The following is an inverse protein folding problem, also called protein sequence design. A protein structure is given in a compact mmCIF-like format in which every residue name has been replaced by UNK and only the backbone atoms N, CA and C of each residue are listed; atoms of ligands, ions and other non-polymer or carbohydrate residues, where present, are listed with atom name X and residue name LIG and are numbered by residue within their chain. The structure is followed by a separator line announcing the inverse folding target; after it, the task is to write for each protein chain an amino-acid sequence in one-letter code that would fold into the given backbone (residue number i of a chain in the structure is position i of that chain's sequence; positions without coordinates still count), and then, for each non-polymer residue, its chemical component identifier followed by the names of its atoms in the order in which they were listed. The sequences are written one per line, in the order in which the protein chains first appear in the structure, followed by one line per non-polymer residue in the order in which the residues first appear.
data_IF_021479827327
#
_entry.id   IF_021479827327
#
_cell.length_a   1.000
_cell.length_b   1.000
_cell.length_c   1.000
_cell.angle_alpha   90.00
_cell.angle_beta   90.00
_cell.angle_gamma   90.00
#
_symmetry.space_group_name_H-M   'P 1'
#
loop_
_entity.id
_entity.type
_entity.pdbx_description
1 polymer ?
#
# COMPACT_ATOMS: atom_id res chain seq x y z
N UNK A 1 -39.46 37.86 -35.02
CA UNK A 1 -38.41 37.96 -34.20
C UNK A 1 -38.84 36.89 -32.30
N UNK A 2 -40.16 36.48 -32.22
CA UNK A 2 -40.25 35.93 -30.80
C UNK A 2 -39.60 34.16 -30.80
N UNK A 3 -39.40 33.37 -31.98
CA UNK A 3 -39.14 32.22 -32.31
C UNK A 3 -37.46 31.79 -31.88
N UNK A 4 -36.45 32.71 -32.45
CA UNK A 4 -35.03 32.74 -32.03
C UNK A 4 -34.87 32.87 -30.29
N UNK A 5 -35.94 33.90 -30.03
CA UNK A 5 -35.60 33.89 -28.07
C UNK A 5 -35.96 32.99 -27.64
N UNK A 6 -36.98 31.96 -28.15
CA UNK A 6 -37.50 30.75 -27.25
C UNK A 6 -36.48 29.73 -27.72
N UNK A 7 -35.87 29.24 -28.65
CA UNK A 7 -35.03 28.61 -29.01
C UNK A 7 -33.93 28.53 -27.86
N UNK A 8 -33.27 30.09 -28.31
CA UNK A 8 -32.12 30.01 -27.66
C UNK A 8 -32.01 30.07 -25.66
N UNK A 9 -33.18 30.31 -25.33
CA UNK A 9 -33.98 30.52 -23.76
C UNK A 9 -33.47 28.73 -23.62
N UNK A 10 -34.18 27.85 -24.41
CA UNK A 10 -34.27 26.48 -24.25
C UNK A 10 -32.99 25.87 -24.49
N UNK A 11 -32.14 26.11 -25.17
CA UNK A 11 -30.25 25.58 -25.39
C UNK A 11 -29.78 26.22 -23.95
N UNK A 12 -30.02 27.43 -23.62
CA UNK A 12 -29.83 28.05 -22.27
C UNK A 12 -30.01 27.04 -20.93
N UNK A 13 -31.05 27.09 -21.04
CA UNK A 13 -31.79 26.02 -19.86
C UNK A 13 -31.44 24.78 -20.18
N UNK A 14 -30.78 24.33 -21.25
CA UNK A 14 -30.24 22.71 -21.30
C UNK A 14 -28.82 22.50 -20.77
N UNK A 15 -28.03 24.17 -21.32
CA UNK A 15 -26.22 23.71 -20.60
C UNK A 15 -26.70 24.40 -19.09
N UNK A 16 -27.29 24.66 -18.63
CA UNK A 16 -27.97 25.14 -17.96
C UNK A 16 -27.83 24.29 -16.53
N UNK A 17 -28.83 22.95 -16.87
CA UNK A 17 -29.15 22.11 -16.22
C UNK A 17 -28.06 20.67 -16.43
N UNK A 18 -27.45 20.59 -17.71
CA UNK A 18 -26.11 19.94 -17.49
C UNK A 18 -24.81 20.38 -16.53
N UNK A 19 -24.76 21.30 -16.58
CA UNK A 19 -23.58 22.47 -15.95
C UNK A 19 -23.89 21.82 -14.14
N UNK A 20 -25.11 21.76 -14.12
CA UNK A 20 -25.63 21.37 -12.13
C UNK A 20 -25.56 20.61 -11.98
N UNK A 21 -25.92 19.21 -12.92
CA UNK A 21 -25.62 17.85 -12.82
C UNK A 21 -24.01 17.39 -12.67
N UNK A 22 -23.26 17.87 -13.82
CA UNK A 22 -22.06 17.92 -13.67
C UNK A 22 -21.77 18.54 -12.29
N UNK A 23 -21.41 19.62 -11.89
CA UNK A 23 -21.20 20.14 -10.51
C UNK A 23 -21.75 19.37 -9.40
N UNK A 24 -22.79 18.63 -9.15
CA UNK A 24 -23.52 17.78 -8.54
C UNK A 24 -22.76 16.69 -8.07
N UNK A 25 -22.11 15.73 -9.23
CA UNK A 25 -21.66 14.39 -9.43
C UNK A 25 -19.98 14.62 -9.42
N UNK A 26 -19.58 15.78 -9.49
CA UNK A 26 -18.79 15.78 -8.90
C UNK A 26 -17.99 16.81 -7.19
N UNK A 27 -18.93 17.14 -6.92
CA UNK A 27 -18.88 17.18 -5.52
C UNK A 27 -19.14 16.00 -4.44
N UNK A 28 -19.95 15.10 -5.41
CA UNK A 28 -20.28 13.92 -4.88
C UNK A 28 -19.28 13.05 -4.83
N UNK A 29 -18.53 12.92 -6.06
CA UNK A 29 -17.20 12.43 -6.15
C UNK A 29 -16.06 12.66 -5.47
N UNK A 30 -15.89 13.91 -4.92
CA UNK A 30 -14.95 15.04 -4.23
C UNK A 30 -15.52 13.81 -3.06
N UNK A 31 -16.49 14.18 -2.16
CA UNK A 31 -16.77 13.74 -0.89
C UNK A 31 -16.39 12.18 -1.01
N UNK A 32 -16.77 11.21 -2.14
CA UNK A 32 -16.66 9.73 -2.05
C UNK A 32 -15.23 9.84 -1.97
N UNK A 33 -14.31 10.27 -2.84
CA UNK A 33 -13.10 10.17 -2.20
C UNK A 33 -12.49 10.32 -1.12
N UNK A 34 -12.73 11.71 -0.30
CA UNK A 34 -12.37 11.84 1.28
C UNK A 34 -12.90 10.95 1.90
N UNK A 35 -14.26 10.35 1.63
CA UNK A 35 -14.55 9.23 2.74
C UNK A 35 -13.37 7.67 2.87
N UNK A 36 -13.71 7.69 1.38
CA UNK A 36 -12.31 6.35 0.93
C UNK A 36 -11.14 6.66 1.58
N UNK A 37 -10.55 7.45 1.22
CA UNK A 37 -9.18 7.88 2.13
C UNK A 37 -9.52 8.15 3.44
N UNK A 38 -10.53 8.37 4.05
CA UNK A 38 -10.22 8.44 5.45
C UNK A 38 -10.49 6.58 5.95
N UNK A 39 -11.22 6.05 5.07
CA UNK A 39 -11.99 4.72 6.27
C UNK A 39 -10.54 3.85 5.23
N UNK A 40 -9.97 3.68 4.44
CA UNK A 40 -8.73 3.26 4.21
C UNK A 40 -7.27 3.59 4.46
N UNK A 41 -7.54 4.83 5.71
CA UNK A 41 -6.51 5.46 6.61
C UNK A 41 -5.41 6.42 5.44
N UNK A 42 -4.48 7.01 5.63
CA UNK A 42 -3.49 7.99 5.77
C UNK A 42 -2.26 7.30 4.61
N UNK A 43 -2.52 5.91 4.28
CA UNK A 43 -1.93 5.03 3.39
C UNK A 43 -2.03 5.21 2.04
N UNK A 44 -3.20 6.13 1.49
CA UNK A 44 -4.18 6.47 0.11
C UNK A 44 -2.78 7.82 -0.50
N UNK A 45 -2.36 8.41 0.47
CA UNK A 45 -1.73 9.82 0.15
C UNK A 45 -0.19 9.26 -0.61
N UNK A 46 0.10 8.24 0.17
CA UNK A 46 1.66 7.47 0.05
C UNK A 46 1.53 6.18 -0.36
N UNK A 47 0.41 5.32 -1.22
CA UNK A 47 0.21 3.92 -1.34
C UNK A 47 1.34 3.03 -1.11
N UNK A 48 0.85 2.45 0.11
CA UNK A 48 2.44 1.46 0.02
C UNK A 48 1.83 -0.17 0.12
N UNK A 49 0.69 -0.61 -0.87
CA UNK A 49 0.07 -2.07 -1.72
C UNK A 49 0.06 -1.56 -2.93
N UNK A 50 -0.08 -2.04 -3.58
CA UNK A 50 -0.48 -2.21 -5.40
C UNK A 50 -1.72 -2.17 -5.71
N UNK A 51 -2.94 -2.64 -4.56
CA UNK A 51 -4.29 -2.45 -4.06
C UNK A 51 -4.18 -1.27 -4.05
N UNK A 52 -3.87 -0.65 -3.05
CA UNK A 52 -4.05 0.80 -2.78
C UNK A 52 -4.17 1.69 -4.08
N UNK A 53 -3.05 1.68 -5.04
CA UNK A 53 -2.87 2.59 -6.30
C UNK A 53 -4.07 1.85 -7.38
N UNK A 54 -4.00 0.53 -7.25
CA UNK A 54 -5.47 0.36 -8.06
C UNK A 54 -6.41 0.79 -7.83
N UNK A 55 -6.89 0.44 -6.39
CA UNK A 55 -7.67 1.63 -5.58
C UNK A 55 -8.20 3.09 -6.14
N UNK A 56 -7.52 3.73 -6.24
CA UNK A 56 -7.35 5.00 -6.66
C UNK A 56 -7.36 5.58 -8.24
N UNK A 57 -6.76 4.71 -8.97
CA UNK A 57 -6.96 4.95 -10.24
C UNK A 57 -8.18 4.17 -10.67
N UNK A 58 -8.96 3.22 -10.13
CA UNK A 58 -9.87 2.67 -10.53
C UNK A 58 -11.27 4.01 -9.93
N UNK A 59 -10.72 4.28 -8.80
CA UNK A 59 -12.22 5.09 -8.56
C UNK A 59 -12.22 6.22 -9.11
N UNK A 60 -10.77 7.01 -9.27
CA UNK A 60 -10.54 8.32 -10.31
C UNK A 60 -11.18 7.97 -11.78
N UNK A 61 -11.13 6.74 -12.21
CA UNK A 61 -11.51 6.67 -13.43
C UNK A 61 -13.23 6.50 -13.51
N UNK A 62 -13.77 5.52 -12.23
CA UNK A 62 -15.32 5.63 -12.24
C UNK A 62 -15.78 7.05 -12.26
N UNK A 63 -15.52 7.71 -11.48
CA UNK A 63 -15.70 9.22 -11.12
C UNK A 63 -15.60 10.00 -12.48
N UNK A 64 -14.46 9.99 -13.01
CA UNK A 64 -14.27 10.85 -13.94
C UNK A 64 -15.14 10.37 -15.76
N UNK A 65 -15.72 8.73 -15.62
CA UNK A 65 -16.05 9.20 -16.65
C UNK A 65 -17.57 8.95 -16.56
N UNK A 66 -18.07 9.25 -15.12
CA UNK A 66 -19.58 9.52 -14.87
C UNK A 66 -19.93 11.12 -14.97
N UNK A 67 -18.99 11.70 -14.68
CA UNK A 67 -19.04 13.42 -14.30
C UNK A 67 -19.70 13.45 -15.44
N UNK A 68 -19.01 13.74 -16.82
CA UNK A 68 -20.08 14.03 -18.31
C UNK A 68 -20.63 13.62 -18.85
N UNK A 69 -21.00 12.19 -18.53
CA UNK A 69 -22.47 12.04 -19.07
C UNK A 69 -23.77 11.81 -18.33
N UNK A 70 -24.79 12.82 -19.20
CA UNK A 70 -25.72 12.84 -18.85
C UNK A 70 -26.96 11.93 -18.94
N UNK A 71 -26.48 10.70 -19.16
CA UNK A 71 -27.14 9.16 -19.57
C UNK A 71 -27.61 8.64 -18.47
N UNK A 72 -26.25 8.46 -17.41
CA UNK A 72 -26.18 8.16 -15.92
C UNK A 72 -26.62 8.70 -14.86
N UNK A 73 -27.47 8.91 -14.31
CA UNK A 73 -28.06 9.66 -12.67
C UNK A 73 -27.64 9.56 -12.04
N UNK A 74 -27.50 9.95 -11.02
CA UNK A 74 -26.80 10.58 -10.00
C UNK A 74 -27.09 9.25 -8.58
N UNK A 75 -28.64 8.82 -8.84
CA UNK A 75 -28.47 7.33 -7.98
C UNK A 75 -27.48 6.54 -8.83
N UNK A 76 -27.46 5.95 -9.94
CA UNK A 76 -26.55 5.23 -10.36
C UNK A 76 -25.35 5.14 -10.04
N UNK A 77 -24.89 6.53 -10.34
CA UNK A 77 -23.19 7.14 -9.74
C UNK A 77 -23.08 6.70 -8.40
N UNK A 78 -23.95 6.78 -7.18
CA UNK A 78 -23.98 6.49 -5.94
C UNK A 78 -23.74 4.91 -5.99
N UNK A 79 -25.01 3.71 -6.66
CA UNK A 79 -24.59 2.93 -6.59
C UNK A 79 -23.34 2.04 -7.20
N UNK A 80 -22.77 2.47 -8.40
CA UNK A 80 -21.59 2.24 -8.93
C UNK A 80 -19.96 2.74 -7.63
N UNK A 81 -20.44 3.76 -6.72
CA UNK A 81 -19.59 4.14 -5.88
C UNK A 81 -19.00 3.61 -4.47
N UNK A 82 -21.07 2.82 -4.61
CA UNK A 82 -20.74 2.21 -2.84
C UNK A 82 -20.39 0.69 -3.21
N UNK A 83 -20.88 0.19 -4.48
CA UNK A 83 -20.33 -1.49 -5.13
C UNK A 83 -18.42 -1.33 -5.02
N UNK A 84 -18.11 0.06 -5.52
CA UNK A 84 -16.47 -0.23 -5.45
C UNK A 84 -15.65 0.21 -3.84
N UNK A 85 -16.65 0.90 -3.31
CA UNK A 85 -16.14 0.82 -1.98
C UNK A 85 -16.35 -0.64 -1.02
N UNK A 86 -17.32 -1.57 -1.14
CA UNK A 86 -17.29 -2.51 -0.83
C UNK A 86 -16.75 -3.54 -0.90
N UNK A 87 -16.60 -3.43 -2.73
CA UNK A 87 -15.25 -4.85 -2.87
C UNK A 87 -13.61 -4.50 -2.62
N UNK A 88 -13.41 -3.31 -2.19
CA UNK A 88 -12.25 -2.61 -1.56
C UNK A 88 -12.27 -2.93 -0.34
N UNK A 89 -13.22 -2.52 0.66
CA UNK A 89 -13.55 -3.65 2.03
C UNK A 89 -13.40 -4.56 1.70
N UNK A 90 -14.13 -5.57 1.41
CA UNK A 90 -14.01 -7.12 1.31
C UNK A 90 -12.91 -7.71 0.67
N UNK A 91 -11.86 -7.05 0.01
CA UNK A 91 -10.83 -7.28 -0.29
C UNK A 91 -9.58 -6.78 0.97
N UNK A 92 -9.65 -5.97 1.64
CA UNK A 92 -8.99 -5.65 2.64
C UNK A 92 -9.26 -6.45 3.89
N UNK A 93 -10.69 -7.10 4.06
CA UNK A 93 -10.66 -7.50 4.77
C UNK A 93 -10.24 -9.40 4.82
N UNK A 94 -10.34 -9.97 3.53
CA UNK A 94 -9.54 -10.80 3.22
C UNK A 94 -8.28 -10.76 3.23
N UNK A 95 -7.35 -10.17 2.73
CA UNK A 95 -6.00 -9.54 3.03
C UNK A 95 -5.62 -9.73 4.20
N UNK A 96 -6.57 -9.57 5.27
CA UNK A 96 -6.56 -9.40 6.83
C UNK A 96 -5.89 -10.77 7.13
N UNK A 97 -7.31 -11.30 6.92
CA UNK A 97 -7.35 -12.84 7.61
C UNK A 97 -7.03 -13.99 6.74
N UNK A 98 -6.27 -13.46 5.65
CA UNK A 98 -5.61 -14.61 4.76
C UNK A 98 -4.26 -14.34 4.24
N UNK A 99 -3.29 -14.88 5.10
CA UNK A 99 -1.73 -14.52 4.06
C UNK A 99 -1.14 -15.00 2.84
N UNK A 100 -2.22 -16.01 2.53
CA UNK A 100 -2.10 -16.59 0.56
C UNK A 100 -2.63 -15.11 0.33
N UNK A 101 -3.65 -14.76 0.73
CA UNK A 101 -4.28 -13.63 -0.32
C UNK A 101 -4.07 -12.41 -0.31
N UNK A 102 -3.46 -12.13 0.88
CA UNK A 102 -2.77 -10.65 0.92
C UNK A 102 -1.15 -11.38 -0.19
N UNK A 103 -0.24 -12.48 0.46
CA UNK A 103 1.17 -12.78 -0.46
C UNK A 103 0.35 -12.31 -2.15
N UNK A 104 -0.65 -12.57 -2.60
CA UNK A 104 -1.34 -12.74 -4.01
C UNK A 104 -1.94 -11.46 -4.57
N UNK A 105 -2.02 -10.41 -3.55
CA UNK A 105 -2.76 -9.09 -3.96
C UNK A 105 -1.53 -8.34 -3.64
N UNK A 106 -0.96 -8.15 -2.80
CA UNK A 106 0.27 -7.01 -2.33
C UNK A 106 1.58 -7.49 -3.07
N UNK A 107 1.69 -9.01 -3.06
CA UNK A 107 3.21 -9.17 -3.38
C UNK A 107 3.96 -9.47 -2.34
N UNK A 108 5.24 -9.89 -2.68
CA UNK A 108 6.52 -10.88 -1.55
C UNK A 108 7.33 -9.46 -1.83
N UNK A 109 8.52 -9.29 -0.77
CA UNK A 109 9.58 -8.36 -0.59
C UNK A 109 10.38 -9.51 -1.41
N UNK A 110 11.10 -9.27 -2.29
CA UNK A 110 11.96 -10.28 -2.82
C UNK A 110 13.84 -9.42 -2.54
N UNK A 111 14.45 -10.23 -2.00
CA UNK A 111 15.66 -10.26 -1.71
C UNK A 111 16.96 -9.73 -2.66
N UNK A 112 17.30 -8.94 -3.34
CA UNK A 112 18.53 -8.90 -4.42
C UNK A 112 19.91 -9.07 -3.88
N UNK A 113 20.14 -8.29 -2.70
CA UNK A 113 21.58 -8.35 -1.98
C UNK A 113 21.19 -8.92 -0.35
N UNK A 114 21.65 -9.82 0.14
CA UNK A 114 21.66 -10.18 1.48
C UNK A 114 22.93 -10.74 2.02
N UNK A 115 23.25 -10.07 2.99
CA UNK A 115 24.82 -10.65 4.29
C UNK A 115 25.98 -9.90 2.88
N UNK A 116 25.62 -8.90 1.83
CA UNK A 116 26.58 -8.61 1.03
C UNK A 116 26.82 -8.96 0.03
N UNK A 117 25.90 -10.32 -0.02
CA UNK A 117 26.13 -11.45 -1.13
C UNK A 117 24.50 -11.27 -2.22
N UNK A 118 24.74 -10.99 -3.51
CA UNK A 118 23.82 -10.62 -4.38
C UNK A 118 23.39 -11.97 -4.60
N UNK A 119 22.37 -12.10 -5.01
CA UNK A 119 21.15 -13.54 -5.09
C UNK A 119 20.83 -13.31 -6.61
N UNK A 120 21.80 -13.67 -7.42
CA UNK A 120 21.10 -13.38 -8.64
C UNK A 120 19.86 -13.78 -9.42
N UNK A 121 19.59 -15.38 -9.17
CA UNK A 121 17.75 -15.86 -9.44
C UNK A 121 16.75 -15.23 -9.23
N UNK A 122 16.92 -14.33 -7.86
CA UNK A 122 16.13 -12.99 -7.32
C UNK A 122 15.52 -12.33 -8.13
N UNK A 123 16.43 -12.00 -9.45
CA UNK A 123 16.16 -10.79 -10.15
C UNK A 123 15.34 -10.75 -11.17
N UNK A 124 15.35 -12.06 -11.71
CA UNK A 124 13.96 -12.54 -12.22
C UNK A 124 12.67 -12.56 -11.57
N UNK A 125 12.58 -12.47 -10.41
CA UNK A 125 11.32 -12.94 -9.45
C UNK A 125 10.71 -11.04 -9.48
N UNK A 126 11.97 -10.24 -8.86
CA UNK A 126 11.65 -9.06 -8.90
C UNK A 126 11.28 -8.48 -10.28
N UNK A 127 11.65 -9.07 -11.42
CA UNK A 127 11.33 -8.47 -12.40
C UNK A 127 11.99 -7.25 -12.77
N UNK A 128 13.60 -7.47 -12.46
CA UNK A 128 14.40 -6.08 -12.14
C UNK A 128 15.48 -6.39 -13.31
N UNK A 129 15.90 -5.74 -14.62
CA UNK A 129 16.88 -5.42 -14.88
C UNK A 129 17.94 -5.25 -14.36
N UNK A 130 19.45 -5.56 -14.27
CA UNK A 130 20.61 -4.98 -13.77
C UNK A 130 20.65 -3.74 -13.92
N UNK A 131 20.40 -3.19 -15.68
CA UNK A 131 20.81 -1.44 -15.47
C UNK A 131 19.58 -0.85 -14.77
N UNK A 132 18.13 -1.49 -14.62
CA UNK A 132 17.13 -0.58 -13.40
C UNK A 132 17.29 -0.65 -12.35
N UNK A 133 18.21 -1.97 -11.95
CA UNK A 133 18.84 -1.93 -10.46
C UNK A 133 19.83 -0.88 -10.07
N UNK A 134 20.64 -0.43 -11.18
CA UNK A 134 21.61 0.55 -11.21
C UNK A 134 21.29 1.70 -11.13
N UNK A 135 20.19 2.54 -11.97
CA UNK A 135 19.02 3.57 -11.53
C UNK A 135 18.35 3.72 -10.41
N UNK A 136 18.04 2.43 -9.54
CA UNK A 136 17.30 2.22 -8.72
C UNK A 136 18.32 2.85 -7.41
N UNK A 137 19.55 2.27 -7.30
CA UNK A 137 20.55 2.37 -6.33
C UNK A 137 20.96 4.02 -6.63
N UNK A 138 21.71 4.26 -7.80
CA UNK A 138 21.92 5.65 -8.40
C UNK A 138 20.83 6.83 -6.98
N UNK A 139 19.60 6.53 -7.19
CA UNK A 139 18.35 7.33 -6.56
C UNK A 139 18.30 7.62 -5.31
N UNK A 140 18.78 6.38 -4.61
CA UNK A 140 19.06 6.12 -3.19
C UNK A 140 20.72 6.81 -2.72
N UNK A 141 21.56 7.00 -3.64
CA UNK A 141 22.49 7.72 -3.41
C UNK A 141 23.36 6.49 -3.02
N UNK A 142 23.22 4.94 -3.57
CA UNK A 142 24.59 3.93 -3.46
C UNK A 142 25.59 3.82 -4.74
N UNK A 143 26.56 4.45 -4.68
CA UNK A 143 27.85 4.42 -6.12
C UNK A 143 28.32 2.70 -6.15
N UNK A 144 28.54 2.00 -5.22
CA UNK A 144 28.89 0.89 -5.21
C UNK A 144 28.29 -0.46 -4.32
N UNK A 145 27.90 -1.60 -5.19
CA UNK A 145 27.10 -2.70 -4.84
C UNK A 145 28.27 -3.61 -3.69
N UNK A 146 29.39 -3.40 -3.34
CA UNK A 146 30.31 -3.33 -2.19
C UNK A 146 29.92 -2.59 -0.92
N UNK A 147 29.02 -1.38 -1.07
CA UNK A 147 28.90 -1.12 0.10
C UNK A 147 27.41 -1.42 0.85
N UNK A 148 26.86 -2.25 0.16
CA UNK A 148 24.83 -2.74 0.25
C UNK A 148 25.54 -4.04 0.95
N UNK A 149 24.77 -4.19 2.44
CA UNK A 149 24.95 -4.97 3.41
C UNK A 149 23.30 -5.80 3.07
N UNK A 150 22.42 -4.99 2.61
CA UNK A 150 20.95 -5.79 2.12
C UNK A 150 20.46 -4.54 0.94
N UNK A 151 19.61 -5.46 0.29
CA UNK A 151 18.61 -4.63 -0.66
C UNK A 151 17.43 -5.62 -0.66
N UNK A 152 16.59 -4.95 -1.06
CA UNK A 152 15.68 -6.01 -1.54
C UNK A 152 14.60 -4.82 -1.98
N UNK A 153 13.40 -5.71 -2.76
CA UNK A 153 12.48 -4.87 -3.73
C UNK A 153 11.21 -5.31 -3.06
N UNK A 154 10.77 -3.91 -2.34
CA UNK A 154 9.47 -3.73 -1.68
C UNK A 154 8.18 -4.51 -2.78
N UNK A 155 6.87 -5.06 -1.87
CA UNK A 155 5.26 -5.22 -2.76
C UNK A 155 5.31 -4.19 -3.64
N UNK A 156 5.77 -2.90 -3.54
CA UNK A 156 5.04 -1.47 -4.06
C UNK A 156 6.61 -1.47 -5.06
N UNK A 157 7.33 -1.90 -5.46
CA UNK A 157 8.51 -1.86 -6.53
C UNK A 157 9.69 -1.00 -6.17
N UNK A 158 9.56 -0.50 -4.67
CA UNK A 158 10.24 0.21 -3.99
C UNK A 158 11.12 -0.14 -3.35
N UNK A 159 12.81 -0.11 -3.79
CA UNK A 159 14.05 -0.09 -3.74
C UNK A 159 14.43 -0.45 -2.31
N UNK A 160 14.92 -0.73 -1.23
CA UNK A 160 15.35 -0.77 0.08
C UNK A 160 16.90 -1.14 -0.07
N UNK A 161 17.69 0.00 0.37
CA UNK A 161 18.77 -0.52 0.31
C UNK A 161 19.46 -0.25 1.88
N UNK A 162 20.48 -0.74 2.83
CA UNK A 162 21.03 -0.83 3.87
C UNK A 162 22.26 -0.89 3.50
N UNK A 163 23.32 -0.25 4.08
CA UNK A 163 24.66 0.34 3.58
C UNK A 163 25.22 -0.60 4.82
N UNK A 164 26.38 -1.32 4.36
CA UNK A 164 26.97 -1.43 5.26
C UNK A 164 27.62 -0.49 6.58
N UNK A 165 27.66 -0.73 7.77
CA UNK A 165 28.07 -0.15 8.80
C UNK A 165 26.73 0.79 9.43
N UNK A 166 25.44 0.82 8.63
CA UNK A 166 24.33 2.09 8.86
C UNK A 166 23.51 0.99 10.06
N UNK A 167 24.30 0.32 10.98
CA UNK A 167 23.51 -0.26 12.32
C UNK A 167 22.25 -1.17 11.49
N UNK A 168 22.41 -2.50 11.90
CA UNK A 168 21.45 -3.23 11.09
C UNK A 168 19.81 -2.74 11.05
N UNK A 169 19.21 -3.41 10.09
CA UNK A 169 18.27 -3.21 10.01
C UNK A 169 17.56 -3.81 11.26
N UNK A 170 16.20 -3.25 11.65
CA UNK A 170 15.72 -4.06 12.98
C UNK A 170 14.61 -4.91 12.45
N UNK A 171 14.45 -5.75 12.71
CA UNK A 171 13.27 -7.02 12.57
C UNK A 171 12.04 -6.92 13.55
N UNK A 172 11.19 -6.48 12.75
CA UNK A 172 9.69 -7.06 13.28
C UNK A 172 9.42 -8.21 13.73
N UNK A 173 9.64 -8.49 15.04
CA UNK A 173 9.46 -9.99 15.00
C UNK A 173 8.14 -10.64 16.01
N UNK A 174 7.43 -9.41 16.88
CA UNK A 174 5.87 -9.37 17.05
C UNK A 174 4.93 -8.11 16.58
N UNK A 175 3.96 -8.52 16.00
CA UNK A 175 2.61 -6.91 15.83
C UNK A 175 1.86 -7.39 16.49
N UNK A 176 1.31 -6.95 17.45
CA UNK A 176 -0.15 -6.81 17.78
C UNK A 176 -0.64 -8.18 18.96
N UNK A 177 0.64 -8.75 19.19
CA UNK A 177 0.29 -9.89 19.79
C UNK A 177 0.74 -11.18 18.58
N UNK A 178 1.06 -10.82 17.80
CA UNK A 178 1.25 -12.04 16.33
C UNK A 178 2.56 -12.14 15.89
N UNK A 179 3.76 -13.55 16.18
CA UNK A 179 4.70 -13.19 15.85
C UNK A 179 4.71 -13.52 13.66
N UNK A 180 5.89 -12.44 13.68
CA UNK A 180 6.23 -12.71 12.48
C UNK A 180 7.07 -13.43 12.07
N UNK A 181 6.72 -14.95 11.72
CA UNK A 181 7.51 -16.21 11.41
C UNK A 181 8.11 -15.84 10.24
N UNK A 182 8.56 -15.17 9.36
CA UNK A 182 9.06 -14.89 8.10
C UNK A 182 10.41 -13.97 8.56
N UNK A 183 9.78 -13.07 9.33
CA UNK A 183 11.43 -12.11 9.78
C UNK A 183 11.96 -13.28 10.68
N UNK A 184 11.30 -14.13 11.59
CA UNK A 184 12.47 -14.47 12.52
C UNK A 184 13.33 -15.84 11.87
N UNK A 185 12.42 -16.25 10.98
CA UNK A 185 13.48 -17.35 9.82
C UNK A 185 14.15 -16.40 9.00
N UNK A 186 14.11 -15.22 9.02
CA UNK A 186 15.10 -14.14 8.39
C UNK A 186 16.50 -13.70 8.90
N UNK A 187 16.14 -14.01 10.33
CA UNK A 187 16.95 -13.72 11.54
C UNK A 187 18.16 -14.77 11.81
N UNK A 188 17.68 -15.88 11.19
CA UNK A 188 18.18 -17.41 11.53
C UNK A 188 17.53 -17.91 12.69
N UNK A 189 16.76 -17.25 13.50
CA UNK A 189 16.21 -17.61 14.76
C UNK A 189 14.52 -18.46 14.48
N UNK A 190 13.99 -18.77 15.74
CA UNK A 190 12.48 -19.52 16.09
C UNK A 190 11.57 -18.94 16.85
N UNK A 191 10.61 -19.46 16.50
CA UNK A 191 9.72 -19.19 17.75
C UNK A 191 10.04 -18.97 19.39
N UNK A 192 10.86 -20.51 19.64
CA UNK A 192 11.07 -20.98 20.98
C UNK A 192 12.13 -19.80 21.69
N UNK A 193 13.29 -19.67 20.70
CA UNK A 193 14.12 -18.79 20.40
C UNK A 193 13.58 -17.31 21.37
N UNK A 194 12.72 -17.17 20.45
CA UNK A 194 11.81 -15.60 20.86
C UNK A 194 11.08 -15.85 22.71
N UNK A 195 10.78 -16.94 22.53
CA UNK A 195 9.91 -17.10 24.03
C UNK A 195 10.99 -17.29 25.02
N UNK A 196 12.29 -17.46 24.47
CA UNK A 196 13.04 -17.75 25.90
C UNK A 196 13.56 -16.22 25.90
N UNK A 197 13.77 -15.43 24.70
CA UNK A 197 14.49 -14.21 24.68
C UNK A 197 13.48 -13.16 25.70
N UNK A 198 12.12 -13.12 25.53
CA UNK A 198 10.96 -12.33 25.99
C UNK A 198 11.06 -12.83 27.62
N UNK A 199 10.98 -14.07 27.89
CA UNK A 199 11.06 -14.48 29.27
C UNK A 199 12.04 -13.40 30.35
N UNK A 200 13.66 -13.33 29.62
CA UNK A 200 14.47 -12.24 30.01
C UNK A 200 13.65 -11.04 30.71
N UNK A 201 12.65 -10.69 29.91
CA UNK A 201 12.03 -9.38 30.36
C UNK A 201 10.85 -9.63 30.95
N UNK A 202 10.37 -11.01 31.72
CA UNK A 202 9.31 -11.20 32.58
C UNK A 202 8.26 -10.90 31.61
N UNK A 203 7.76 -11.53 30.17
CA UNK A 203 7.03 -11.63 29.44
C UNK A 203 6.36 -12.89 28.95
N UNK A 204 5.68 -13.65 29.37
CA UNK A 204 4.69 -14.41 28.99
C UNK A 204 4.04 -14.77 28.10
N UNK A 205 3.41 -13.25 28.18
CA UNK A 205 1.63 -13.40 27.91
C UNK A 205 2.26 -12.38 25.78
N UNK A 206 2.20 -13.20 24.89
CA UNK A 206 2.23 -12.39 23.30
C UNK A 206 0.98 -11.47 23.32
N UNK A 207 -0.01 -12.07 23.80
CA UNK A 207 -1.22 -10.90 23.61
C UNK A 207 -1.03 -9.21 24.12
N UNK A 208 0.24 -9.04 25.43
CA UNK A 208 0.45 -7.79 26.12
C UNK A 208 1.53 -7.27 24.93
N UNK A 209 1.96 -7.57 24.20
CA UNK A 209 2.49 -6.96 23.14
C UNK A 209 2.16 -6.45 22.08
N UNK A 210 2.15 -5.06 21.54
CA UNK A 210 2.07 -4.18 20.67
C UNK A 210 3.20 -4.61 19.73
N UNK A 211 4.15 -4.21 20.12
CA UNK A 211 5.74 -4.52 18.94
C UNK A 211 6.63 -4.81 19.80
N UNK A 212 7.47 -6.40 19.08
CA UNK A 212 9.10 -6.62 19.69
C UNK A 212 9.74 -6.23 18.02
N UNK A 213 10.45 -5.55 18.13
CA UNK A 213 12.05 -5.19 17.38
C UNK A 213 12.79 -5.93 17.68
N UNK A 214 13.96 -6.32 17.20
CA UNK A 214 15.20 -6.66 16.87
C UNK A 214 16.23 -5.96 16.17
N UNK A 215 16.74 -5.61 17.01
CA UNK A 215 17.85 -4.43 16.22
C UNK A 215 19.04 -5.92 15.85
N UNK A 216 19.85 -4.69 14.96
CA UNK A 216 21.28 -5.70 14.27
C UNK A 216 22.54 -5.43 15.43
N UNK A 217 22.07 -4.62 16.08
CA UNK A 217 23.01 -5.03 17.33
C UNK A 217 22.56 -6.05 18.68
N UNK A 218 21.84 -6.97 18.73
CA UNK A 218 21.00 -8.16 19.06
C UNK A 218 20.25 -7.71 20.38
N UNK A 219 19.52 -6.43 20.23
CA UNK A 219 19.11 -5.99 21.35
C UNK A 219 17.39 -5.98 21.01
N UNK A 220 16.40 -6.44 21.99
CA UNK A 220 14.82 -5.98 22.01
C UNK A 220 14.59 -4.86 21.78
N UNK A 221 13.98 -4.15 21.15
CA UNK A 221 13.10 -3.10 21.42
C UNK A 221 11.72 -3.61 21.74
N UNK A 222 10.93 -3.20 23.32
CA UNK A 222 9.76 -3.90 23.19
C UNK A 222 8.72 -2.90 23.60
N UNK A 223 7.54 -3.30 23.20
CA UNK A 223 6.28 -1.68 23.59
C UNK A 223 5.22 -3.11 23.81
N UNK A 224 4.76 -2.68 25.19
CA UNK A 224 3.28 -3.36 25.45
C UNK A 224 2.51 -2.76 24.71
N UNK A 225 1.08 -3.41 24.81
CA UNK A 225 -0.27 -2.31 24.63
C UNK A 225 -0.61 -1.94 25.92
#
# INVERSE_FOLDING_TARGET
MNRNKKYKRKEDDVILDFIILVAIKLTIGFIALVLFMNLNGRSQLAPTSTEDQIGNYVLGGIIGGVIYSPTISIVQFLIVLLIWGLLMTVTDFLKNTNKRVKKMIDGQVVYLIRDGKMLTENFAQATLSIPDFYTKLRTKGVTQISDIEEAFMESNGQLIVIKKGEGGYSNLLVSEGNIQEDNLKHIGKDDDWLKEELEKYNITDLSELFIVEYSGDGKLFIVKK
#
